data_IF_523965876036
#
_entry.id   IF_523965876036
#
_cell.length_a   1.000
_cell.length_b   1.000
_cell.length_c   1.000
_cell.angle_alpha   90.00
_cell.angle_beta   90.00
_cell.angle_gamma   90.00
#
_symmetry.space_group_name_H-M   'P 1'
#
loop_
_entity.id
_entity.type
_entity.pdbx_description
1 polymer ?
#
# COMPACT_ATOMS: atom_id res chain seq x y z
N UNK A 1 -11.88 -36.05 3.12
CA UNK A 1 -10.57 -36.12 2.64
C UNK A 1 -9.42 -35.01 3.19
N UNK A 2 -8.76 -34.62 3.61
CA UNK A 2 -8.02 -33.82 4.38
C UNK A 2 -6.80 -34.11 3.32
N UNK A 3 -6.53 -33.46 1.98
CA UNK A 3 -5.60 -33.15 1.71
C UNK A 3 -4.16 -32.58 2.57
N UNK A 4 -3.65 -33.37 2.63
CA UNK A 4 -2.12 -32.83 3.35
C UNK A 4 -1.32 -32.35 3.14
N UNK A 5 -1.29 -31.25 2.21
CA UNK A 5 -0.02 -30.24 1.41
C UNK A 5 0.92 -30.98 2.09
N UNK A 6 1.81 -30.46 1.49
CA UNK A 6 3.50 -30.70 1.98
C UNK A 6 3.82 -28.86 2.15
N UNK A 7 4.64 -28.86 2.40
CA UNK A 7 5.71 -27.20 3.24
C UNK A 7 5.15 -26.59 1.41
N UNK A 8 5.81 -27.01 0.41
CA UNK A 8 5.76 -26.20 -1.01
C UNK A 8 4.58 -25.90 -1.11
N UNK A 9 3.68 -26.94 -1.46
CA UNK A 9 2.64 -26.73 -2.37
C UNK A 9 1.54 -25.64 -0.86
N UNK A 10 1.64 -25.95 0.56
CA UNK A 10 0.98 -25.01 1.52
C UNK A 10 1.67 -23.58 1.12
N UNK A 11 2.73 -23.46 0.71
CA UNK A 11 3.39 -22.05 0.70
C UNK A 11 2.15 -21.19 -0.42
N UNK A 12 2.93 -22.04 -1.40
CA UNK A 12 2.39 -21.98 -3.24
C UNK A 12 0.35 -21.53 -3.03
N UNK A 13 0.03 -22.15 -2.16
CA UNK A 13 -1.31 -21.99 -2.28
C UNK A 13 -1.91 -20.74 -1.74
N UNK A 14 -1.03 -20.51 -0.46
CA UNK A 14 -0.92 -19.38 0.46
C UNK A 14 -0.60 -17.99 0.06
N UNK A 15 0.38 -18.16 -1.31
CA UNK A 15 0.79 -17.04 -2.10
C UNK A 15 -0.62 -16.56 -3.12
N UNK A 16 -0.85 -17.97 -3.49
CA UNK A 16 -1.61 -18.00 -4.82
C UNK A 16 -3.51 -16.88 -4.37
N UNK A 17 -3.21 -17.38 -2.99
CA UNK A 17 -4.66 -16.68 -1.98
C UNK A 17 -4.18 -15.55 -2.03
N UNK A 18 -2.96 -14.78 -1.64
CA UNK A 18 -2.97 -13.52 -1.15
C UNK A 18 -2.64 -12.73 -1.93
N UNK A 19 -2.54 -13.38 -3.35
CA UNK A 19 -2.31 -12.03 -4.78
C UNK A 19 -3.51 -12.42 -5.47
N UNK A 20 -4.28 -13.29 -5.62
CA UNK A 20 -5.80 -13.17 -5.35
C UNK A 20 -6.17 -11.47 -4.47
N UNK A 21 -6.08 -11.81 -3.50
CA UNK A 21 -6.49 -10.86 -2.49
C UNK A 21 -6.04 -9.75 -2.76
N UNK A 22 -5.11 -9.27 -3.06
CA UNK A 22 -4.11 -7.94 -3.68
C UNK A 22 -4.94 -7.86 -4.97
N UNK A 23 -4.90 -8.19 -5.63
CA UNK A 23 -5.76 -7.86 -6.98
C UNK A 23 -7.14 -7.63 -6.33
N UNK A 24 -8.05 -8.40 -6.10
CA UNK A 24 -9.25 -7.94 -5.59
C UNK A 24 -9.30 -6.49 -5.14
N UNK A 25 -8.20 -6.17 -4.20
CA UNK A 25 -8.39 -4.84 -3.59
C UNK A 25 -8.06 -3.49 -4.38
N UNK A 26 -6.86 -4.22 -5.32
CA UNK A 26 -6.79 -3.25 -6.31
C UNK A 26 -7.62 -3.14 -7.49
N UNK A 27 -8.72 -3.78 -7.90
CA UNK A 27 -10.17 -3.69 -8.35
C UNK A 27 -10.86 -3.00 -8.06
N UNK A 28 -10.92 -3.28 -6.32
CA UNK A 28 -11.91 -1.99 -5.55
C UNK A 28 -11.43 -1.09 -5.70
N UNK A 29 -10.53 -0.48 -5.77
CA UNK A 29 -10.25 0.77 -5.98
C UNK A 29 -10.59 1.48 -7.64
N UNK A 30 -10.97 0.60 -8.44
CA UNK A 30 -10.98 1.09 -10.06
C UNK A 30 -9.38 0.95 -10.55
N UNK A 31 -8.69 0.23 -10.18
CA UNK A 31 -7.65 -0.08 -10.57
C UNK A 31 -7.83 -1.49 -12.01
N UNK A 32 -7.30 -0.79 -13.33
CA UNK A 32 -7.05 -2.30 -14.33
C UNK A 32 -6.07 -3.38 -14.01
N UNK A 33 -6.88 -4.24 -13.51
CA UNK A 33 -6.10 -5.68 -13.37
C UNK A 33 -5.58 -6.62 -14.32
N UNK A 34 -5.97 -6.37 -15.53
CA UNK A 34 -6.10 -7.75 -16.52
C UNK A 34 -4.22 -7.33 -17.03
N UNK A 35 -3.84 -6.47 -16.97
CA UNK A 35 -2.63 -6.47 -17.13
C UNK A 35 -1.74 -7.13 -16.26
N UNK A 36 -1.89 -7.27 -14.97
CA UNK A 36 -1.15 -7.56 -13.85
C UNK A 36 -0.84 -9.28 -14.52
N UNK A 37 0.19 -9.69 -13.44
CA UNK A 37 0.71 -10.85 -13.29
C UNK A 37 0.05 -11.82 -13.24
N UNK A 38 0.49 -13.53 -13.27
CA UNK A 38 -0.91 -14.36 -13.11
C UNK A 38 -0.67 -14.38 -11.48
N UNK A 39 -1.83 -14.23 -10.85
CA UNK A 39 -1.99 -14.48 -9.07
C UNK A 39 -1.67 -15.78 -8.65
N UNK A 40 -1.56 -16.82 -9.71
CA UNK A 40 -1.09 -18.47 -9.29
C UNK A 40 0.25 -18.71 -8.85
N UNK A 41 1.07 -18.71 -7.95
CA UNK A 41 2.23 -19.56 -7.48
C UNK A 41 2.26 -20.96 -7.99
N UNK A 42 2.83 -21.41 -8.45
CA UNK A 42 3.18 -23.10 -8.68
C UNK A 42 4.37 -23.53 -7.56
N UNK A 43 3.97 -24.83 -6.97
CA UNK A 43 5.29 -25.39 -6.65
C UNK A 43 6.34 -25.41 -7.14
N UNK A 44 7.84 -24.89 -6.27
CA UNK A 44 8.86 -24.68 -7.36
C UNK A 44 9.14 -23.31 -7.74
N UNK A 45 7.82 -22.68 -7.47
CA UNK A 45 8.01 -21.10 -8.05
C UNK A 45 8.65 -20.05 -7.14
N UNK A 46 9.79 -19.61 -6.91
CA UNK A 46 10.02 -18.29 -6.55
C UNK A 46 9.47 -16.93 -7.49
N UNK A 47 8.73 -16.80 -7.92
CA UNK A 47 8.78 -15.98 -9.26
C UNK A 47 8.49 -14.89 -9.49
N UNK A 48 8.55 -13.96 -7.86
CA UNK A 48 8.32 -12.87 -7.55
C UNK A 48 6.91 -12.42 -8.15
N UNK A 49 6.39 -12.86 -8.28
CA UNK A 49 4.59 -12.55 -8.77
C UNK A 49 3.84 -11.73 -7.95
N UNK A 50 4.14 -11.94 -6.65
CA UNK A 50 3.29 -11.31 -5.46
C UNK A 50 3.94 -10.03 -5.25
N UNK A 51 5.23 -9.38 -5.75
CA UNK A 51 6.24 -8.15 -5.70
C UNK A 51 5.14 -7.48 -6.80
N UNK A 52 5.13 -7.99 -7.68
CA UNK A 52 4.85 -7.39 -8.79
C UNK A 52 3.66 -6.81 -9.02
N UNK A 53 2.56 -8.05 -8.59
CA UNK A 53 0.84 -7.50 -8.62
C UNK A 53 1.03 -6.18 -7.37
N UNK A 54 1.45 -6.30 -6.06
CA UNK A 54 1.73 -5.31 -5.43
C UNK A 54 1.98 -3.91 -6.30
N UNK A 55 3.13 -4.00 -6.56
CA UNK A 55 3.83 -2.68 -6.86
C UNK A 55 3.16 -2.34 -8.34
N UNK A 56 2.28 -3.34 -9.01
CA UNK A 56 1.82 -2.95 -10.45
C UNK A 56 0.28 -1.78 -9.55
N UNK A 57 0.10 -2.68 -8.45
CA UNK A 57 -1.29 -1.50 -8.35
C UNK A 57 -0.84 -0.31 -7.18
N UNK A 58 -0.13 -0.34 -6.72
CA UNK A 58 0.63 0.84 -5.90
C UNK A 58 1.13 1.98 -7.27
N UNK A 59 1.76 1.90 -8.66
CA UNK A 59 2.48 2.61 -9.44
C UNK A 59 0.46 3.13 -10.21
N UNK A 60 -0.36 2.16 -9.84
CA UNK A 60 -1.82 2.70 -10.98
C UNK A 60 -2.47 3.44 -10.15
N UNK A 61 -1.90 3.70 -8.52
CA UNK A 61 -2.76 4.48 -7.92
C UNK A 61 -1.96 5.88 -7.55
N UNK A 62 -0.53 5.72 -7.11
CA UNK A 62 0.67 6.72 -7.03
C UNK A 62 1.51 6.94 -8.22
N UNK A 63 1.38 8.07 -9.34
CA UNK A 63 2.06 8.40 -10.64
C UNK A 63 3.35 8.65 -9.87
N UNK A 64 4.33 9.14 -8.90
CA UNK A 64 5.43 8.98 -8.90
C UNK A 64 5.88 8.36 -7.98
N UNK A 65 5.16 7.42 -7.90
CA UNK A 65 5.96 5.80 -7.46
C UNK A 65 7.37 5.58 -7.64
N UNK A 66 7.76 5.56 -6.31
CA UNK A 66 9.38 5.16 -6.28
C UNK A 66 10.01 4.13 -5.28
N UNK A 67 10.33 2.85 -5.73
CA UNK A 67 10.88 1.93 -4.79
C UNK A 67 12.25 2.17 -4.39
N UNK A 68 12.96 1.36 -3.10
CA UNK A 68 14.19 1.59 -2.56
C UNK A 68 14.10 0.67 -2.01
N UNK A 69 15.28 -0.20 -2.20
CA UNK A 69 15.93 -1.44 -1.50
C UNK A 69 17.02 -1.22 -0.86
N UNK A 70 17.72 -2.47 -0.84
CA UNK A 70 19.20 -2.48 -0.04
C UNK A 70 20.41 -1.68 -1.09
N UNK A 71 19.77 -1.79 -2.30
CA UNK A 71 21.19 -1.26 -3.75
C UNK A 71 21.58 0.28 -3.40
N UNK A 72 20.08 0.83 -2.64
CA UNK A 72 19.83 2.70 -2.26
C UNK A 72 20.11 2.26 -0.78
N UNK A 73 20.66 1.62 0.17
CA UNK A 73 20.91 1.59 1.40
C UNK A 73 21.22 2.92 2.05
N UNK A 74 21.99 4.11 1.97
CA UNK A 74 22.08 5.03 2.21
C UNK A 74 20.58 5.79 2.35
N UNK A 75 19.67 6.11 0.66
CA UNK A 75 18.52 6.37 1.03
C UNK A 75 17.95 6.13 1.86
N UNK A 76 18.10 4.93 1.62
CA UNK A 76 16.73 3.78 2.20
C UNK A 76 16.70 4.09 3.94
N UNK A 77 17.73 4.36 4.43
CA UNK A 77 18.03 4.62 6.38
C UNK A 77 17.59 6.13 6.34
N UNK A 78 17.93 7.31 5.20
CA UNK A 78 17.77 8.21 5.64
C UNK A 78 16.03 8.38 5.60
N UNK A 79 15.44 8.25 4.84
CA UNK A 79 14.40 8.33 4.66
C UNK A 79 13.31 7.61 5.60
N UNK A 80 13.95 6.51 5.99
CA UNK A 80 13.67 5.40 7.07
C UNK A 80 13.30 6.32 8.36
N UNK A 81 14.67 7.00 8.73
CA UNK A 81 15.01 7.91 9.86
C UNK A 81 13.93 9.17 10.00
N UNK A 82 14.03 9.59 8.69
CA UNK A 82 13.02 10.93 8.37
C UNK A 82 11.13 10.98 8.77
N UNK A 83 11.39 9.26 8.61
CA UNK A 83 9.49 9.11 8.36
C UNK A 83 9.20 8.65 9.94
N UNK A 84 10.09 8.32 11.15
CA UNK A 84 9.94 8.04 11.75
C UNK A 84 9.66 6.69 12.22
N UNK A 85 10.34 5.51 11.11
CA UNK A 85 9.90 4.17 11.13
C UNK A 85 11.04 3.59 11.95
N UNK A 86 11.08 2.24 12.44
CA UNK A 86 11.40 2.08 13.61
C UNK A 86 12.76 1.23 13.21
N UNK A 87 13.04 0.64 12.11
CA UNK A 87 14.05 -0.05 11.46
C UNK A 87 13.85 0.52 9.98
N UNK A 88 15.25 -0.40 9.62
CA UNK A 88 16.09 -0.31 8.41
C UNK A 88 14.46 -1.44 7.33
N UNK A 89 13.67 -1.39 6.97
CA UNK A 89 13.53 -2.05 6.13
C UNK A 89 13.83 -3.34 5.04
N UNK A 90 13.52 -4.43 4.41
CA UNK A 90 13.92 -4.37 3.50
C UNK A 90 13.34 -3.51 1.72
N UNK A 91 12.52 -3.30 1.93
CA UNK A 91 11.30 -2.46 1.02
C UNK A 91 11.20 -1.29 1.25
N UNK A 92 11.55 0.08 0.86
CA UNK A 92 10.32 1.32 0.97
C UNK A 92 9.94 1.77 -0.33
N UNK A 93 8.98 1.90 -0.57
CA UNK A 93 7.82 2.43 -1.37
C UNK A 93 7.34 3.70 -0.91
N UNK A 94 7.55 4.66 -2.21
CA UNK A 94 7.50 6.32 -1.53
C UNK A 94 5.97 6.79 -3.11
N UNK A 95 5.20 6.92 -2.04
CA UNK A 95 3.64 6.85 -3.15
C UNK A 95 3.29 7.81 -2.75
N UNK A 96 3.25 9.34 -3.59
CA UNK A 96 2.47 10.32 -4.11
C UNK A 96 1.74 10.34 -5.18
N UNK A 97 1.13 11.55 -4.96
CA UNK A 97 -0.22 12.00 -6.15
C UNK A 97 -0.59 13.62 -5.83
N UNK A 98 -1.65 14.08 -6.50
CA UNK A 98 -1.99 15.24 -5.85
C UNK A 98 -2.50 15.51 -4.87
N UNK A 99 -3.68 14.61 -4.67
CA UNK A 99 -4.33 14.49 -3.34
C UNK A 99 -3.45 14.44 -1.96
N UNK A 100 -2.63 13.29 -2.25
CA UNK A 100 -1.53 13.31 -0.93
C UNK A 100 -0.72 14.34 -0.95
N UNK A 101 -0.47 14.92 -2.16
CA UNK A 101 0.73 15.99 -1.86
C UNK A 101 -0.37 17.43 -1.24
N UNK A 102 -1.73 17.71 -1.81
CA UNK A 102 -2.42 18.77 -1.40
C UNK A 102 -2.61 18.65 0.15
N UNK A 103 -2.99 17.40 0.67
CA UNK A 103 -3.40 16.83 2.32
C UNK A 103 -1.89 17.72 3.21
N UNK A 104 -0.79 17.09 2.62
CA UNK A 104 0.23 17.37 2.95
C UNK A 104 0.56 18.71 3.18
N UNK A 105 0.18 19.72 1.91
CA UNK A 105 0.43 21.21 1.77
C UNK A 105 -0.43 22.16 3.00
N UNK A 106 -1.45 21.55 3.03
CA UNK A 106 -2.97 21.68 4.29
C UNK A 106 -2.85 21.51 5.51
N UNK A 107 -1.79 20.63 5.63
CA UNK A 107 -1.24 20.04 7.08
C UNK A 107 -2.54 19.07 7.61
N UNK A 108 -3.45 18.87 6.63
CA UNK A 108 -5.17 18.07 6.87
C UNK A 108 -3.97 16.38 7.26
N UNK A 109 -3.58 16.05 6.89
CA UNK A 109 -2.93 14.73 6.68
C UNK A 109 -2.60 14.21 7.93
N UNK A 110 -2.66 15.15 9.01
CA UNK A 110 -2.44 15.36 10.38
C UNK A 110 -3.56 14.27 10.88
N UNK A 111 -4.57 14.01 10.45
CA UNK A 111 -6.03 13.95 10.57
C UNK A 111 -5.54 12.11 10.62
N UNK A 112 -4.75 11.74 9.46
CA UNK A 112 -4.76 10.42 9.08
C UNK A 112 -3.79 9.75 9.67
N UNK A 113 -2.99 10.25 10.91
CA UNK A 113 -1.52 9.75 11.65
C UNK A 113 -2.79 8.77 12.46
N UNK A 114 -3.35 8.91 13.24
CA UNK A 114 -4.02 7.78 14.26
C UNK A 114 -4.96 6.52 13.71
N UNK A 115 -5.63 6.45 12.19
CA UNK A 115 -5.66 5.83 11.19
C UNK A 115 -4.66 5.19 11.04
N UNK A 116 -4.06 5.69 11.01
CA UNK A 116 -2.44 5.05 10.33
C UNK A 116 -2.20 4.29 11.18
N UNK A 117 -1.71 4.48 12.66
CA UNK A 117 -0.97 3.89 13.63
C UNK A 117 -1.78 2.63 14.14
N UNK A 118 -2.87 2.02 13.60
CA UNK A 118 -3.79 1.18 13.78
C UNK A 118 -4.01 0.31 12.84
N UNK A 119 -2.76 0.47 11.65
CA UNK A 119 -2.81 -0.71 10.84
C UNK A 119 -1.84 -1.56 10.73
N UNK A 120 -1.35 -2.65 11.18
CA UNK A 120 -0.93 -3.57 11.34
C UNK A 120 -0.80 -5.07 10.57
N UNK A 121 0.31 -5.75 10.08
CA UNK A 121 -0.75 -7.09 9.18
C UNK A 121 0.07 -8.15 10.36
N UNK A 122 -0.67 -9.19 10.35
CA UNK A 122 -0.79 -10.32 11.12
C UNK A 122 0.31 -11.06 9.99
N UNK A 123 0.53 -11.08 8.74
CA UNK A 123 1.24 -12.05 8.01
C UNK A 123 2.22 -11.03 7.37
N UNK A 124 2.40 -10.23 7.01
CA UNK A 124 3.41 -9.20 6.96
C UNK A 124 3.55 -8.17 7.90
N UNK A 125 4.90 -8.07 8.20
CA UNK A 125 5.44 -6.89 8.69
C UNK A 125 5.54 -5.85 8.02
N UNK A 126 4.84 -4.46 8.10
CA UNK A 126 4.84 -3.20 7.37
C UNK A 126 4.98 -2.32 8.64
N UNK A 127 5.16 -1.23 8.35
CA UNK A 127 4.90 0.08 8.42
C UNK A 127 4.12 1.61 7.51
N UNK A 128 3.66 2.16 8.02
CA UNK A 128 2.93 3.45 7.02
C UNK A 128 3.64 4.49 7.85
N UNK A 129 4.05 5.83 7.02
CA UNK A 129 4.21 6.91 7.63
C UNK A 129 4.07 8.09 6.82
N UNK A 130 3.52 9.10 7.07
CA UNK A 130 3.57 10.22 6.31
C UNK A 130 4.70 11.17 6.13
N UNK A 131 5.52 11.37 4.72
CA UNK A 131 6.85 12.37 4.68
C UNK A 131 6.53 13.38 3.86
N UNK A 132 6.99 14.57 4.41
CA UNK A 132 6.83 15.84 3.39
C UNK A 132 6.63 15.79 2.12
N UNK A 133 7.96 15.10 1.80
CA UNK A 133 8.55 15.10 0.21
C UNK A 133 8.00 14.12 -0.68
N UNK A 134 8.07 13.17 0.32
CA UNK A 134 7.50 11.48 -0.13
C UNK A 134 6.40 11.29 -0.53
N UNK A 135 5.31 12.18 0.32
CA UNK A 135 3.91 11.40 0.29
C UNK A 135 3.92 10.58 1.70
N UNK A 136 3.07 8.86 1.35
CA UNK A 136 2.64 8.22 1.97
C UNK A 136 4.11 7.35 1.88
N UNK A 137 4.77 6.54 2.82
CA UNK A 137 5.54 5.99 2.92
C UNK A 137 5.37 4.72 3.78
N UNK A 138 5.41 3.70 2.71
CA UNK A 138 5.40 2.05 2.64
C UNK A 138 6.90 1.35 3.20
N UNK A 139 6.88 0.84 4.03
CA UNK A 139 8.17 -0.01 4.02
C UNK A 139 7.99 -1.17 4.79
N UNK A 140 8.37 -2.60 3.94
CA UNK A 140 7.80 -3.57 4.37
C UNK A 140 9.68 -4.78 4.50
N UNK A 141 9.16 -5.19 5.69
CA UNK A 141 10.03 -5.75 6.03
C UNK A 141 10.85 -7.39 6.23
N UNK A 142 9.21 -8.06 5.52
CA UNK A 142 9.60 -9.31 5.42
C UNK A 142 8.88 -10.06 3.73
N UNK A 143 9.07 -10.47 2.95
CA UNK A 143 8.22 -11.25 1.99
C UNK A 143 7.15 -12.25 1.69
N UNK A 144 6.20 -12.34 1.68
CA UNK A 144 5.61 -13.58 0.99
C UNK A 144 4.08 -13.38 0.67
N UNK A 145 3.23 -12.01 1.80
CA UNK A 145 1.97 -12.44 1.59
C UNK A 145 1.18 -11.25 1.81
N UNK A 146 1.32 -10.01 0.81
CA UNK A 146 1.17 -8.45 0.37
C UNK A 146 -0.28 -8.11 0.82
N UNK A 147 -0.96 -8.77 0.80
CA UNK A 147 -2.55 -8.37 0.91
C UNK A 147 -2.79 -7.49 1.97
N UNK A 148 -2.31 -8.10 2.95
CA UNK A 148 -2.34 -6.87 3.91
C UNK A 148 -2.04 -5.96 4.14
N UNK A 149 -0.97 -5.27 3.56
CA UNK A 149 -0.13 -4.07 3.14
C UNK A 149 -0.94 -3.59 1.80
N UNK A 150 -1.73 -4.15 1.08
CA UNK A 150 -2.32 -3.72 0.00
C UNK A 150 -3.73 -3.02 0.70
N UNK A 151 -4.27 -3.80 1.35
CA UNK A 151 -5.64 -3.48 2.30
C UNK A 151 -5.26 -1.93 2.97
N UNK A 152 -4.02 -2.28 3.55
CA UNK A 152 -4.12 -1.01 4.71
C UNK A 152 -3.24 0.32 3.96
N UNK A 153 -3.18 0.32 2.79
CA UNK A 153 -2.83 0.95 1.46
C UNK A 153 -4.14 1.72 0.94
N UNK A 154 -5.14 0.54 0.44
CA UNK A 154 -6.45 0.66 0.16
C UNK A 154 -7.38 2.04 1.04
N UNK A 155 -6.99 1.07 1.88
CA UNK A 155 -8.05 2.13 3.79
C UNK A 155 -7.26 3.58 3.41
N UNK A 156 -5.78 3.68 3.65
CA UNK A 156 -5.21 4.99 3.86
C UNK A 156 -5.87 5.61 2.49
N UNK A 157 -5.94 5.24 0.81
CA UNK A 157 -5.82 5.63 -0.09
C UNK A 157 -8.08 6.52 -0.04
N UNK A 158 -8.49 5.23 0.51
CA UNK A 158 -10.08 6.18 0.46
C UNK A 158 -10.43 7.25 1.78
N UNK A 159 -9.09 7.03 2.62
CA UNK A 159 -9.32 8.61 3.76
C UNK A 159 -9.02 9.66 2.92
N UNK A 160 -7.92 9.29 2.37
CA UNK A 160 -7.39 10.63 1.69
C UNK A 160 -8.11 10.82 0.44
N UNK A 161 -8.84 10.37 -0.31
CA UNK A 161 -9.88 10.45 -0.99
C UNK A 161 -11.47 11.30 0.08
N UNK A 162 -11.78 11.14 0.67
CA UNK A 162 -12.60 11.49 1.72
C UNK A 162 -12.35 12.80 1.74
N UNK A 163 -10.58 13.08 2.36
CA UNK A 163 -10.63 14.10 3.63
C UNK A 163 -9.82 15.38 1.91
N UNK A 164 -9.67 14.94 0.88
CA UNK A 164 -9.51 15.63 -0.19
C UNK A 164 -10.84 15.77 -0.63
N UNK A 165 -11.94 15.71 -0.54
CA UNK A 165 -13.13 15.96 -0.68
C UNK A 165 -13.53 16.96 0.13
N UNK A 166 -13.44 16.82 1.09
CA UNK A 166 -13.83 17.59 2.17
C UNK A 166 -12.82 19.15 1.96
N UNK A 167 -11.80 19.20 1.95
CA UNK A 167 -10.99 20.09 1.12
C UNK A 167 -11.03 21.28 0.15
N UNK A 168 -11.48 20.30 -1.35
CA UNK A 168 -11.83 20.85 -2.27
C UNK A 168 -13.55 21.53 -2.13
N UNK A 169 -14.29 21.33 -1.12
CA UNK A 169 -15.22 22.14 -0.84
C UNK A 169 -16.26 22.32 -1.67
N UNK A 170 -16.89 21.32 -2.65
CA UNK A 170 -17.75 21.49 -3.58
C UNK A 170 -17.69 20.24 -4.43
N UNK A 171 -18.78 19.41 -5.26
CA UNK A 171 -20.64 19.00 -5.07
C UNK A 171 -20.64 18.00 -5.96
N UNK A 172 -21.46 17.21 -5.51
CA UNK A 172 -22.34 16.45 -6.57
C UNK A 172 -23.78 16.45 -6.15
N UNK A 173 -23.71 17.32 -5.36
CA UNK A 173 -25.39 17.71 -5.63
C UNK A 173 -25.97 19.31 -4.72
N UNK A 174 -24.96 20.07 -4.71
CA UNK A 174 -25.14 21.38 -4.84
C UNK A 174 -26.05 22.21 -3.24
N UNK A 175 -25.70 21.37 -2.22
CA UNK A 175 -26.25 21.94 -1.18
C UNK A 175 -25.22 21.84 -0.06
N UNK A 176 -24.61 22.93 0.57
CA UNK A 176 -23.63 23.37 1.20
C UNK A 176 -25.26 23.18 2.83
N UNK A 177 -24.61 22.38 3.60
CA UNK A 177 -25.18 22.69 4.80
C UNK A 177 -24.66 23.74 5.22
N UNK A 178 -24.97 25.57 5.30
CA UNK A 178 -25.02 25.96 6.24
C UNK A 178 -25.71 25.45 7.84
N UNK A 179 -24.65 25.75 8.62
CA UNK A 179 -24.89 25.81 10.19
C UNK A 179 -26.78 26.48 10.48
N UNK A 180 -27.77 25.81 11.07
CA UNK A 180 -28.41 26.30 11.87
C UNK A 180 -28.44 25.10 12.97
#
# INVERSE_FOLDING_TARGET
MRMLLDAEEKYAYDESISNFLTLKIWHDLGVNVKEFPEYIVYPGGYDGSSFEILEAGLKALYPTFRQLDYEDEHKLETITKESNISSTPERLYLLNNDKVQKLLDTGEIDKLKKPLSKLYGDLTEFDMSFHKEYGLVLAIYFTSVFFEAAEAVARITRLVEDLYIQIEGVTDNGLCYQAI
#
